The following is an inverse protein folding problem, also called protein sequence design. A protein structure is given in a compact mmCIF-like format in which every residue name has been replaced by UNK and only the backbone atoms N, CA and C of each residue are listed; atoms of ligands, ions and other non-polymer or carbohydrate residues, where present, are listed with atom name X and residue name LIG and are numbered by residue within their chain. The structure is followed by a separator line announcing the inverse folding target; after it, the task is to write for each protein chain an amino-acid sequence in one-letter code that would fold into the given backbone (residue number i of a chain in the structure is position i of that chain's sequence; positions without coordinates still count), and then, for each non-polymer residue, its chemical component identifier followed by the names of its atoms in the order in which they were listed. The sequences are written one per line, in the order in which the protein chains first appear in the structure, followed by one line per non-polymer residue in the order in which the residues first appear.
data_IF_190589149208
#
_entry.id   IF_190589149208
#
_cell.length_a   1.000
_cell.length_b   1.000
_cell.length_c   1.000
_cell.angle_alpha   90.00
_cell.angle_beta   90.00
_cell.angle_gamma   90.00
#
_symmetry.space_group_name_H-M   'P 1'
#
loop_
_entity.id
_entity.type
_entity.pdbx_description
1 polymer ?
#
# COMPACT_ATOMS: atom_id res chain seq x y z
N UNK A 1 12.18 13.66 -1.29
CA UNK A 1 10.98 13.61 -2.59
C UNK A 1 10.08 12.66 -1.76
N UNK A 2 9.16 13.20 -0.61
CA UNK A 2 8.12 11.97 0.17
C UNK A 2 7.10 11.27 -0.36
N UNK A 3 8.25 10.63 -1.04
CA UNK A 3 7.06 9.28 -2.22
C UNK A 3 6.28 8.60 -1.02
N UNK A 4 4.55 8.68 -0.84
CA UNK A 4 3.68 7.85 0.05
C UNK A 4 3.14 6.86 -0.75
N UNK A 5 2.96 5.61 0.04
CA UNK A 5 2.14 4.44 -0.74
C UNK A 5 1.52 4.06 0.37
N UNK A 6 0.32 4.74 -0.30
CA UNK A 6 -1.61 4.32 0.49
C UNK A 6 -2.18 3.35 -0.04
N UNK A 7 -2.72 2.69 1.56
CA UNK A 7 -3.69 1.60 1.27
C UNK A 7 -4.40 1.42 0.29
N UNK A 8 -4.90 2.17 -0.43
CA UNK A 8 -6.01 2.07 -1.84
C UNK A 8 -4.71 1.22 -2.81
N UNK A 9 -3.56 1.36 -2.55
CA UNK A 9 -2.60 0.83 -3.86
C UNK A 9 -2.77 -0.42 -3.46
N UNK A 10 -2.23 -0.96 -2.23
CA UNK A 10 -2.28 -2.35 -1.74
C UNK A 10 -3.53 -3.04 -2.35
N UNK A 11 -4.88 -2.36 -1.97
CA UNK A 11 -6.19 -2.97 -2.30
C UNK A 11 -6.28 -3.31 -3.89
N UNK A 12 -5.82 -2.20 -4.28
CA UNK A 12 -5.50 -2.42 -6.25
C UNK A 12 -5.14 -3.59 -6.23
N UNK A 13 -4.09 -3.85 -5.42
CA UNK A 13 -3.05 -5.34 -6.29
C UNK A 13 -3.80 -6.24 -5.46
N UNK A 14 -4.97 -6.30 -5.18
CA UNK A 14 -5.96 -7.69 -4.38
C UNK A 14 -5.50 -8.07 -3.01
N UNK A 15 -4.59 -6.89 -2.57
CA UNK A 15 -3.98 -7.72 -1.51
C UNK A 15 -5.11 -7.32 0.22
N UNK A 16 -5.22 -9.05 0.76
CA UNK A 16 -5.83 -8.57 1.98
C UNK A 16 -5.39 -8.20 3.38
N UNK A 17 -6.25 -7.08 3.49
CA UNK A 17 -5.79 -6.82 4.79
C UNK A 17 -4.94 -7.64 6.22
N UNK A 18 -5.82 -8.72 5.95
CA UNK A 18 -4.99 -9.88 7.07
C UNK A 18 -4.02 -10.21 6.77
N UNK A 19 -3.11 -10.22 5.64
CA UNK A 19 -1.82 -10.34 5.29
C UNK A 19 -0.93 -9.31 5.64
N UNK A 20 -1.69 -7.58 5.04
CA UNK A 20 -0.84 -6.62 5.44
C UNK A 20 -0.97 -6.40 6.23
N UNK A 21 -2.18 -6.57 7.27
CA UNK A 21 -1.26 -6.70 9.13
C UNK A 21 -0.17 -7.20 9.94
N UNK A 22 -0.19 -8.34 9.29
CA UNK A 22 0.70 -9.74 9.45
C UNK A 22 1.96 -8.90 8.88
N UNK A 23 2.30 -8.39 7.94
CA UNK A 23 3.84 -8.20 7.00
C UNK A 23 4.33 -7.08 7.87
N UNK A 24 3.19 -6.18 7.85
CA UNK A 24 3.33 -4.41 8.11
C UNK A 24 3.94 -4.86 10.16
N UNK A 25 3.11 -5.72 10.86
CA UNK A 25 3.26 -6.02 12.49
C UNK A 25 4.74 -6.53 12.27
N UNK A 26 5.16 -7.58 11.29
CA UNK A 26 6.54 -8.31 10.77
C UNK A 26 7.84 -7.02 11.43
N UNK A 27 7.16 -5.80 10.97
CA UNK A 27 8.23 -5.15 10.15
C UNK A 27 8.44 -4.02 11.46
N UNK A 28 7.56 -4.06 12.31
CA UNK A 28 7.69 -2.71 13.18
C UNK A 28 6.69 -1.78 12.90
N UNK A 29 5.81 -1.78 11.85
CA UNK A 29 5.26 -0.33 11.54
C UNK A 29 3.54 -0.77 11.90
N UNK A 30 3.13 0.05 12.60
CA UNK A 30 1.74 -0.06 13.12
C UNK A 30 0.88 0.36 12.01
N UNK A 31 -0.48 -0.65 12.26
CA UNK A 31 -1.34 -0.65 11.10
C UNK A 31 -2.11 0.62 11.05
N UNK A 32 -2.15 1.29 12.22
CA UNK A 32 -2.30 3.07 11.73
C UNK A 32 -2.07 3.82 11.54
N UNK A 33 -0.48 3.87 11.14
CA UNK A 33 0.50 4.35 10.06
C UNK A 33 0.05 4.21 9.34
N UNK A 34 -0.04 2.94 8.54
CA UNK A 34 -0.63 2.82 7.00
C UNK A 34 -1.53 3.08 6.63
N UNK A 35 -2.85 3.58 7.91
CA UNK A 35 -3.92 3.82 7.15
C UNK A 35 -4.03 5.38 7.51
N UNK A 36 -3.37 5.68 8.38
CA UNK A 36 -3.45 7.27 8.78
C UNK A 36 -2.30 8.07 7.58
N UNK A 37 -1.02 7.80 7.38
CA UNK A 37 0.07 8.71 6.51
C UNK A 37 0.15 8.03 5.59
N UNK A 38 -0.15 6.69 5.38
CA UNK A 38 0.42 5.81 4.16
C UNK A 38 2.17 5.36 4.51
N UNK A 39 2.67 4.79 3.42
CA UNK A 39 3.87 4.08 4.19
C UNK A 39 5.19 4.68 3.26
N UNK A 40 6.41 4.58 4.03
CA UNK A 40 7.22 6.17 2.90
C UNK A 40 7.88 4.42 1.68
N UNK A 41 7.86 4.78 0.46
CA UNK A 41 8.09 4.32 -0.59
C UNK A 41 9.47 3.78 -0.43
N UNK A 42 10.45 4.25 0.21
CA UNK A 42 11.85 4.09 0.36
C UNK A 42 12.05 2.95 1.64
N UNK A 43 11.22 2.78 2.33
CA UNK A 43 11.09 1.84 3.79
C UNK A 43 10.37 0.79 2.64
N UNK A 44 9.65 0.58 1.79
CA UNK A 44 9.22 -0.73 1.32
C UNK A 44 10.17 -1.04 0.31
N UNK A 45 11.20 -0.20 -0.02
CA UNK A 45 12.20 -0.63 -1.72
C UNK A 45 13.25 -1.63 -0.88
N UNK A 46 13.49 -1.16 0.89
CA UNK A 46 14.47 -1.43 1.68
C UNK A 46 13.89 -2.88 1.84
N UNK A 47 12.73 -3.46 2.26
CA UNK A 47 12.25 -4.64 2.56
C UNK A 47 12.71 -5.92 1.51
N UNK A 48 13.55 -5.31 0.28
CA UNK A 48 13.47 -6.21 -0.80
C UNK A 48 12.34 -7.53 -1.01
N UNK A 49 11.46 -7.10 -0.50
CA UNK A 49 9.81 -8.14 -0.80
C UNK A 49 8.91 -7.65 -2.02
N UNK A 50 9.17 -8.73 -2.50
CA UNK A 50 7.53 -8.53 -3.83
C UNK A 50 6.74 -7.75 -3.95
N UNK A 51 6.53 -7.99 -3.09
CA UNK A 51 4.66 -7.29 -2.14
C UNK A 51 5.30 -5.82 -2.36
N UNK A 52 5.89 -5.27 -1.33
CA UNK A 52 6.02 -4.00 -0.88
C UNK A 52 6.77 -3.53 -2.60
N UNK A 53 7.47 -3.86 -3.48
CA UNK A 53 7.81 -3.96 -4.53
C UNK A 53 6.99 -3.46 -5.28
N UNK A 54 6.21 -3.91 -5.72
CA UNK A 54 5.28 -4.29 -6.27
C UNK A 54 3.98 -3.05 -6.16
N UNK A 55 3.54 -2.71 -4.80
CA UNK A 55 3.04 -1.81 -4.28
C UNK A 55 3.79 -0.23 -4.63
N UNK A 56 4.71 0.04 -4.31
CA UNK A 56 5.78 1.12 -4.86
C UNK A 56 5.49 1.11 -6.24
N UNK A 57 5.33 0.15 -7.22
CA UNK A 57 5.70 0.57 -8.62
C UNK A 57 4.21 1.47 -9.04
N UNK A 58 3.18 0.08 -8.18
CA UNK A 58 1.58 0.53 -8.57
C UNK A 58 1.54 2.18 -8.03
N UNK A 59 2.19 2.87 -6.75
CA UNK A 59 2.16 4.27 -6.41
C UNK A 59 2.40 4.53 -7.34
N UNK A 60 3.51 4.71 -7.98
CA UNK A 60 4.59 5.16 -8.92
C UNK A 60 3.71 5.59 -10.30
N UNK A 61 3.04 4.83 -10.82
CA UNK A 61 2.25 4.96 -12.16
C UNK A 61 0.64 5.30 -11.58
N UNK A 62 0.21 5.62 -10.51
CA UNK A 62 -0.85 6.20 -10.22
C UNK A 62 -0.71 7.74 -9.90
N UNK A 63 0.77 8.42 -9.38
CA UNK A 63 1.22 9.47 -9.02
C UNK A 63 1.21 9.57 -7.39
N UNK A 64 1.42 8.80 -7.08
CA UNK A 64 1.74 9.02 -5.38
C UNK A 64 0.05 9.19 -4.83
N UNK A 65 -0.95 9.00 -5.07
CA UNK A 65 -1.98 9.92 -4.86
C UNK A 65 -2.58 8.99 -3.09
N UNK A 66 -3.26 9.78 -2.71
CA UNK A 66 -3.82 9.31 -1.40
C UNK A 66 -5.19 8.98 -1.76
N UNK A 67 -5.92 9.51 -2.46
CA UNK A 67 -7.08 9.15 -2.86
C UNK A 67 -6.76 8.44 -4.36
N UNK A 68 -7.50 7.40 -4.58
CA UNK A 68 -8.08 6.26 -5.63
C UNK A 68 -8.26 7.54 -6.61
N UNK A 69 -7.67 6.91 -7.97
CA UNK A 69 -8.35 7.65 -9.48
C UNK A 69 -9.24 7.30 -9.50
N UNK A 70 -9.99 8.44 -9.85
CA UNK A 70 -11.68 8.21 -10.92
C UNK A 70 -11.35 7.37 -11.92
N UNK A 71 -11.69 5.88 -11.25
CA UNK A 71 -11.66 5.07 -12.40
C UNK A 71 -10.53 3.47 -12.17
N UNK A 72 -9.82 3.69 -11.38
CA UNK A 72 -9.03 2.70 -11.00
C UNK A 72 -9.77 1.58 -10.30
N UNK A 73 -10.25 0.64 -10.28
CA UNK A 73 -10.69 -0.57 -9.84
C UNK A 73 -10.55 -0.71 -8.32
N UNK A 74 -10.02 -0.17 -8.05
CA UNK A 74 -9.01 -0.40 -6.72
C UNK A 74 -10.04 0.30 -5.47
N UNK A 75 -10.91 1.32 -5.39
CA UNK A 75 -11.74 2.21 -5.26
C UNK A 75 -13.14 1.48 -4.78
N UNK A 76 -13.26 0.17 -6.26
CA UNK A 76 -14.81 -0.38 -5.56
C UNK A 76 -14.55 -1.80 -4.97
N UNK A 77 -13.37 -2.53 -4.64
CA UNK A 77 -13.68 -3.58 -4.16
C UNK A 77 -12.65 -4.12 -2.85
N UNK A 78 -13.84 -3.84 -1.59
CA UNK A 78 -13.18 -4.42 -0.55
C UNK A 78 -12.85 -5.80 -0.45
N UNK A 79 -11.71 -5.80 -1.05
CA UNK A 79 -11.55 -7.58 -0.49
C UNK A 79 -11.13 -8.23 1.25
N UNK A 80 -11.67 -9.43 0.44
CA UNK A 80 -11.69 -10.37 2.06
C UNK A 80 -13.06 -9.66 3.20
N UNK A 81 -14.02 -10.68 2.58
CA UNK A 81 -14.59 -10.63 3.79
C UNK A 81 -13.94 -11.93 4.43
#
# INVERSE_FOLDING_TARGET
MNKRVYLWHFRALEYCNRGMRRWFASRGIAWQDVLNDGVDAELLLASGDAMAIAAVEFAASTGWTREPIAGDAAAKRGGCV
#
